data_IF_537200243616
#
_entry.id   IF_537200243616
#
_cell.length_a   1.000
_cell.length_b   1.000
_cell.length_c   1.000
_cell.angle_alpha   90.00
_cell.angle_beta   90.00
_cell.angle_gamma   90.00
#
_symmetry.space_group_name_H-M   'P 1'
#
loop_
_entity.id
_entity.type
_entity.pdbx_description
1 polymer ?
#
# COMPACT_ATOMS: atom_id res chain seq x y z
N UNK A 1 -3.87 -6.09 88.67
CA UNK A 1 -2.81 -5.95 87.90
C UNK A 1 -3.15 -4.87 87.46
N UNK A 2 -2.39 -3.79 87.32
CA UNK A 2 -2.29 -2.64 86.74
C UNK A 2 -1.78 -3.17 85.62
N UNK A 3 -2.76 -2.18 84.09
CA UNK A 3 -2.51 -2.31 82.62
C UNK A 3 -1.01 -1.93 82.19
N UNK A 4 -0.69 -0.56 83.31
CA UNK A 4 0.44 0.21 82.29
C UNK A 4 1.35 0.13 84.12
N UNK A 5 2.88 -0.39 84.18
CA UNK A 5 3.72 -0.29 85.76
C UNK A 5 4.02 0.95 85.72
N UNK A 6 4.67 1.13 86.46
CA UNK A 6 5.48 2.31 87.03
C UNK A 6 6.49 2.66 86.22
N UNK A 7 6.90 1.88 85.20
CA UNK A 7 8.22 2.03 84.18
C UNK A 7 7.32 2.55 82.92
N UNK A 8 6.34 2.58 82.43
CA UNK A 8 5.47 2.51 81.42
C UNK A 8 5.28 1.66 80.64
N UNK A 9 5.18 0.40 81.29
CA UNK A 9 5.06 -0.92 80.31
C UNK A 9 3.84 -1.38 80.32
N UNK A 10 3.70 -1.69 79.08
CA UNK A 10 2.00 -2.28 79.03
C UNK A 10 2.17 -4.00 79.15
N UNK A 11 1.75 -4.39 80.55
CA UNK A 11 1.77 -5.74 80.93
C UNK A 11 2.90 -6.40 81.28
N UNK A 12 3.82 -5.01 82.01
CA UNK A 12 4.95 -5.59 81.96
C UNK A 12 6.39 -5.90 80.87
N UNK A 13 5.97 -6.21 79.84
CA UNK A 13 6.69 -6.75 79.02
C UNK A 13 6.73 -5.82 77.74
N UNK A 14 6.05 -4.34 77.18
CA UNK A 14 6.13 -3.74 76.05
C UNK A 14 6.46 -2.59 76.78
N UNK A 15 7.41 -1.46 75.94
CA UNK A 15 6.60 -0.19 76.30
C UNK A 15 5.97 0.50 75.87
N UNK A 16 5.09 0.84 76.46
CA UNK A 16 3.57 1.92 76.09
C UNK A 16 3.83 2.91 74.91
N UNK A 17 5.02 3.60 74.14
CA UNK A 17 5.03 3.99 72.74
C UNK A 17 5.50 2.91 72.05
N UNK A 18 6.12 1.81 72.14
CA UNK A 18 6.38 0.87 71.26
C UNK A 18 4.91 0.44 71.08
N UNK A 19 4.01 0.11 71.94
CA UNK A 19 2.84 -0.40 71.30
C UNK A 19 2.21 0.63 70.65
N UNK A 20 1.74 2.10 70.84
CA UNK A 20 1.31 2.99 70.29
C UNK A 20 1.96 3.21 68.91
N UNK A 21 3.03 3.06 68.69
CA UNK A 21 4.19 3.06 67.55
C UNK A 21 3.42 1.88 66.07
N UNK A 22 3.08 0.69 67.37
CA UNK A 22 3.06 -0.74 66.64
C UNK A 22 1.15 -0.69 66.07
N UNK A 23 0.25 -0.13 67.16
CA UNK A 23 -1.00 0.03 66.77
C UNK A 23 -1.05 0.98 65.64
N UNK A 24 -0.23 2.11 65.68
CA UNK A 24 -0.25 3.63 64.45
C UNK A 24 -0.12 2.81 63.06
N UNK A 25 0.89 2.12 63.19
CA UNK A 25 1.11 1.11 61.74
C UNK A 25 0.27 0.17 61.40
N UNK A 26 -0.49 -0.58 62.54
CA UNK A 26 -1.24 -1.54 61.69
C UNK A 26 -2.80 -1.43 61.43
N UNK A 27 -2.76 0.65 61.67
CA UNK A 27 -3.90 1.47 61.29
C UNK A 27 -3.56 1.50 59.80
N UNK A 28 -2.44 2.47 59.48
CA UNK A 28 -1.94 3.21 58.42
C UNK A 28 -1.80 1.95 57.69
N UNK A 29 -1.46 0.96 57.65
CA UNK A 29 -0.80 0.08 56.36
C UNK A 29 -2.21 -0.22 55.50
N UNK A 30 -3.87 -0.72 56.45
CA UNK A 30 -4.61 -0.74 55.55
C UNK A 30 -5.10 0.40 55.17
N UNK A 31 -5.23 1.33 56.08
CA UNK A 31 -5.68 2.57 55.13
C UNK A 31 -4.84 3.47 54.18
N UNK A 32 -3.58 2.99 53.69
CA UNK A 32 -2.68 3.60 52.91
C UNK A 32 -2.92 2.19 52.07
N UNK A 33 -2.94 0.88 52.06
CA UNK A 33 -3.61 0.15 50.89
C UNK A 33 -4.70 0.16 50.52
N UNK A 34 -5.67 0.71 51.17
CA UNK A 34 -7.31 0.97 50.76
C UNK A 34 -7.08 2.41 49.99
N UNK A 35 -6.81 3.06 50.49
CA UNK A 35 -5.56 4.09 49.52
C UNK A 35 -5.30 4.23 48.23
N UNK A 36 -4.65 3.26 47.93
CA UNK A 36 -3.94 2.87 46.85
C UNK A 36 -4.52 2.06 45.73
N UNK A 37 -5.06 1.03 45.99
CA UNK A 37 -6.70 0.25 45.58
C UNK A 37 -7.67 0.97 44.74
N UNK A 38 -8.06 2.25 45.83
CA UNK A 38 -9.08 3.06 45.42
C UNK A 38 -8.86 4.34 44.30
N UNK A 39 -7.43 4.85 44.34
CA UNK A 39 -7.00 5.97 43.36
C UNK A 39 -6.19 4.82 42.02
N UNK A 40 -5.96 3.51 42.40
CA UNK A 40 -5.10 2.99 41.23
C UNK A 40 -6.22 3.29 40.08
N UNK A 41 -5.24 4.22 38.91
CA UNK A 41 -6.37 4.03 37.73
C UNK A 41 -5.90 2.88 36.89
N UNK A 42 -7.35 2.44 36.56
CA UNK A 42 -7.37 1.16 35.54
C UNK A 42 -6.47 1.04 34.69
N UNK A 43 -5.95 -0.16 34.24
CA UNK A 43 -5.51 -0.09 32.85
C UNK A 43 -6.02 0.15 31.59
N UNK A 44 -5.49 0.81 30.40
CA UNK A 44 -5.88 1.15 29.27
C UNK A 44 -6.30 -0.20 28.46
N UNK A 45 -7.26 -0.20 27.94
CA UNK A 45 -7.46 -1.51 26.66
C UNK A 45 -7.70 -1.31 25.61
N UNK A 46 -7.55 -1.55 24.52
CA UNK A 46 -7.95 -1.42 23.63
C UNK A 46 -8.71 -2.75 22.71
N UNK A 47 -9.93 -2.10 22.39
CA UNK A 47 -11.21 -3.12 21.66
C UNK A 47 -11.33 -2.87 19.88
N UNK A 48 -10.88 -1.97 19.49
CA UNK A 48 -10.92 -1.75 18.19
C UNK A 48 -9.98 -0.50 17.61
N UNK A 49 -9.63 -0.62 16.12
CA UNK A 49 -9.11 0.67 15.39
C UNK A 49 -9.61 0.62 14.30
N UNK A 50 -10.47 1.35 13.71
CA UNK A 50 -11.08 1.72 12.86
C UNK A 50 -10.85 3.13 12.01
N UNK A 51 -10.51 2.99 10.91
CA UNK A 51 -10.31 1.56 9.53
C UNK A 51 -9.33 0.94 10.60
N UNK A 52 -9.34 -0.65 10.30
CA UNK A 52 -8.05 -1.82 10.54
C UNK A 52 -7.74 -1.95 9.01
N UNK A 53 -8.02 -1.61 8.03
CA UNK A 53 -7.05 -1.26 6.85
C UNK A 53 -7.16 0.05 5.98
N UNK A 54 -5.84 0.21 5.48
CA UNK A 54 -5.70 1.34 4.84
C UNK A 54 -4.69 1.36 3.75
N UNK A 55 -4.81 2.07 2.31
CA UNK A 55 -3.61 2.32 1.69
C UNK A 55 -2.98 3.01 2.03
N UNK A 56 -1.48 2.03 1.36
CA UNK A 56 -0.41 3.42 1.86
C UNK A 56 -0.51 4.56 1.48
N UNK A 57 0.23 5.45 2.31
CA UNK A 57 -0.25 7.00 1.73
C UNK A 57 0.20 7.31 2.73
N UNK A 58 0.44 8.82 2.92
CA UNK A 58 0.76 10.24 3.82
C UNK A 58 -0.35 10.53 4.62
N UNK A 59 0.07 11.31 6.11
CA UNK A 59 -0.88 11.30 7.08
C UNK A 59 -2.22 10.50 7.40
N UNK A 60 -1.54 9.58 6.96
CA UNK A 60 -2.65 8.70 7.47
C UNK A 60 -3.56 8.44 9.58
N UNK A 61 -4.86 8.40 9.23
CA UNK A 61 -4.99 8.25 10.84
C UNK A 61 -6.09 7.27 10.94
N UNK A 62 -6.32 7.32 12.40
CA UNK A 62 -7.27 6.13 12.85
C UNK A 62 -8.21 6.18 13.89
N UNK A 63 -9.18 5.68 14.19
CA UNK A 63 -9.67 6.31 15.96
C UNK A 63 -9.36 4.61 16.55
N UNK A 64 -9.21 4.81 17.49
CA UNK A 64 -8.75 3.72 18.54
C UNK A 64 -9.95 3.89 19.49
N UNK A 65 -11.10 3.05 19.65
CA UNK A 65 -12.03 2.46 20.91
C UNK A 65 -11.12 1.77 22.19
N UNK A 66 -11.75 1.94 23.20
CA UNK A 66 -11.27 1.37 24.15
C UNK A 66 -11.62 1.57 25.52
N UNK A 67 -11.08 1.39 26.87
CA UNK A 67 -11.32 1.73 28.11
C UNK A 67 -10.25 2.25 28.58
N UNK A 68 -10.56 3.10 29.43
CA UNK A 68 -9.93 3.95 30.13
C UNK A 68 -8.01 4.74 29.40
N UNK A 69 -8.52 4.87 27.84
CA UNK A 69 -8.07 5.88 27.28
C UNK A 69 -7.70 7.04 28.01
N UNK A 70 -6.13 7.82 28.16
CA UNK A 70 -5.69 8.97 28.65
C UNK A 70 -4.74 9.48 27.57
N UNK A 71 -4.82 11.13 27.69
CA UNK A 71 -4.65 11.75 27.01
C UNK A 71 -3.00 11.82 26.79
N UNK A 72 -2.15 11.08 28.04
CA UNK A 72 -0.60 10.92 28.19
C UNK A 72 -0.02 10.21 27.23
N UNK A 73 -0.97 9.13 27.21
CA UNK A 73 -0.54 8.03 26.12
C UNK A 73 0.14 8.22 24.93
N UNK A 74 1.14 7.32 24.78
CA UNK A 74 2.21 7.12 23.51
C UNK A 74 1.68 5.98 22.70
N UNK A 75 0.91 5.97 21.38
CA UNK A 75 0.82 5.47 20.68
C UNK A 75 2.21 4.25 20.03
N UNK A 76 2.57 3.92 19.59
CA UNK A 76 3.20 2.91 18.80
C UNK A 76 3.02 1.79 17.60
N UNK A 77 2.98 2.24 16.49
CA UNK A 77 2.22 1.34 15.29
C UNK A 77 4.00 0.40 15.10
N UNK A 78 3.66 -1.07 15.01
CA UNK A 78 4.73 -1.99 15.25
C UNK A 78 6.16 -1.46 15.66
N UNK A 79 7.09 -0.85 15.11
CA UNK A 79 7.85 -0.70 15.86
C UNK A 79 8.46 0.76 15.94
N UNK A 80 7.66 1.70 15.42
CA UNK A 80 7.60 3.10 14.85
C UNK A 80 6.44 4.16 16.08
N UNK A 81 6.87 4.98 16.32
CA UNK A 81 6.18 6.15 17.03
C UNK A 81 4.98 6.62 16.15
N UNK A 82 3.65 6.66 16.97
CA UNK A 82 2.68 7.25 16.06
C UNK A 82 3.52 8.75 16.06
N UNK A 83 3.04 9.75 14.82
CA UNK A 83 3.00 10.76 14.85
C UNK A 83 2.14 11.74 15.68
N UNK A 84 1.14 11.27 16.35
CA UNK A 84 0.32 11.82 17.64
C UNK A 84 -0.62 11.07 18.07
N UNK A 85 -0.76 11.36 18.87
CA UNK A 85 -2.36 10.53 19.83
C UNK A 85 -3.06 11.52 20.10
N UNK A 86 -4.33 11.68 20.34
CA UNK A 86 -5.29 12.48 20.68
C UNK A 86 -6.62 11.48 21.50
N UNK A 87 -6.25 11.69 23.01
CA UNK A 87 -7.85 10.96 23.74
C UNK A 87 -8.98 11.77 23.53
N UNK A 88 -9.97 11.62 22.82
CA UNK A 88 -11.28 12.73 22.75
C UNK A 88 -11.97 12.32 24.16
N UNK A 89 -11.88 11.07 24.70
CA UNK A 89 -12.70 10.36 25.83
C UNK A 89 -11.86 9.03 26.81
N UNK A 90 -11.99 8.38 27.12
CA UNK A 90 -11.88 7.56 27.89
C UNK A 90 -12.13 6.13 26.96
N UNK A 91 -12.69 6.42 26.24
CA UNK A 91 -13.46 5.49 25.21
C UNK A 91 -12.98 5.37 23.66
N UNK A 92 -12.69 6.35 23.36
CA UNK A 92 -12.03 6.86 22.29
C UNK A 92 -11.04 7.74 22.26
N UNK A 93 -9.93 7.62 21.06
CA UNK A 93 -9.34 8.84 21.04
C UNK A 93 -8.32 8.21 19.21
N UNK A 94 -7.92 9.31 18.57
CA UNK A 94 -7.24 9.59 17.46
C UNK A 94 -5.56 9.42 17.61
N UNK A 95 -5.42 7.97 16.80
CA UNK A 95 -3.87 8.10 16.21
C UNK A 95 -3.26 8.58 14.97
N UNK A 96 -2.68 9.29 15.00
CA UNK A 96 -2.19 9.54 13.30
C UNK A 96 -0.72 8.87 13.28
N UNK A 97 -0.99 8.34 12.04
CA UNK A 97 -0.07 7.13 11.80
C UNK A 97 1.44 7.69 11.18
N UNK A 98 2.67 6.83 11.40
CA UNK A 98 3.91 7.21 10.63
C UNK A 98 3.62 6.89 9.45
N UNK A 99 5.30 7.10 8.64
CA UNK A 99 5.05 6.89 6.99
C UNK A 99 5.18 5.00 7.16
N UNK A 100 3.94 4.68 6.74
CA UNK A 100 4.22 3.09 6.78
C UNK A 100 4.07 2.34 5.11
N UNK A 101 5.34 1.38 5.08
CA UNK A 101 4.98 0.47 3.88
C UNK A 101 3.77 -0.56 3.73
N UNK A 102 3.70 -1.13 3.39
CA UNK A 102 2.64 -2.37 2.97
C UNK A 102 3.13 -3.23 4.09
N UNK A 103 1.71 -3.80 4.48
CA UNK A 103 2.15 -4.67 6.12
C UNK A 103 0.85 -4.84 7.26
N UNK A 104 1.30 -5.73 7.81
CA UNK A 104 0.13 -5.94 8.92
C UNK A 104 0.94 -5.36 10.46
N UNK A 105 0.56 -4.70 11.40
CA UNK A 105 0.88 -3.74 12.24
C UNK A 105 -0.03 -4.08 13.53
N UNK A 106 0.59 -4.27 14.55
CA UNK A 106 0.70 -4.25 16.04
C UNK A 106 -0.20 -2.76 16.18
N UNK A 107 -0.78 -2.17 17.27
CA UNK A 107 -0.79 -1.37 17.88
C UNK A 107 -0.41 -1.01 19.41
N UNK A 108 0.33 -0.22 19.93
CA UNK A 108 0.71 -0.26 21.43
C UNK A 108 0.78 0.82 22.30
N UNK A 109 0.13 1.17 23.50
CA UNK A 109 0.19 2.67 24.34
C UNK A 109 0.73 1.95 25.11
N UNK A 110 1.86 2.94 25.64
CA UNK A 110 2.80 3.64 26.39
C UNK A 110 2.12 4.00 27.23
N UNK A 111 2.98 4.34 28.76
CA UNK A 111 2.84 5.23 29.96
C UNK A 111 4.12 5.24 30.12
N UNK A 112 4.76 6.42 29.36
CA UNK A 112 5.79 6.80 29.72
C UNK A 112 6.77 5.61 28.84
N UNK A 113 7.29 4.48 29.60
CA UNK A 113 8.08 3.56 29.19
C UNK A 113 7.27 2.42 29.47
N UNK A 114 6.65 2.19 30.28
CA UNK A 114 5.60 0.86 30.53
C UNK A 114 4.72 0.38 29.32
N UNK A 115 4.99 -0.77 28.66
CA UNK A 115 3.89 -1.11 28.14
C UNK A 115 2.45 -1.37 28.65
N UNK A 116 1.49 -0.57 28.49
CA UNK A 116 0.18 -0.70 29.06
C UNK A 116 -0.88 -1.07 28.48
N UNK A 117 -0.97 -1.19 27.01
CA UNK A 117 -1.84 -1.83 26.27
C UNK A 117 -1.38 -2.50 24.85
N UNK A 118 -1.53 -3.74 24.47
CA UNK A 118 -1.68 -3.59 23.05
C UNK A 118 -2.55 -4.63 22.32
N UNK A 119 -2.49 -4.26 20.91
CA UNK A 119 -3.73 -4.90 20.18
C UNK A 119 -3.02 -5.55 19.01
N UNK A 120 -2.33 -6.79 18.72
CA UNK A 120 -1.54 -7.55 18.08
C UNK A 120 -2.48 -7.25 16.73
N UNK A 121 -1.79 -7.00 15.58
CA UNK A 121 -2.26 -7.10 14.02
C UNK A 121 -3.71 -5.95 14.01
N UNK A 122 -3.79 -4.94 14.68
CA UNK A 122 -4.21 -4.14 14.94
C UNK A 122 -4.70 -3.47 13.41
N UNK A 123 -3.79 -3.23 12.55
CA UNK A 123 -3.72 -2.14 11.43
C UNK A 123 -3.02 -3.02 10.36
N UNK A 124 -3.93 -3.07 8.74
CA UNK A 124 -3.28 -3.52 7.55
C UNK A 124 -3.16 -2.58 6.19
N UNK A 125 -1.23 -2.12 6.25
CA UNK A 125 -1.68 -1.30 5.26
C UNK A 125 -1.58 -1.87 3.92
N UNK A 126 -2.11 -1.50 2.99
CA UNK A 126 -2.38 -2.14 1.45
C UNK A 126 -1.58 -1.29 0.74
N UNK A 127 -0.61 -2.36 -0.38
CA UNK A 127 0.08 -1.11 -1.56
C UNK A 127 -1.01 -0.44 -2.33
N UNK A 128 -0.68 0.67 -2.70
CA UNK A 128 -1.18 1.75 -3.85
C UNK A 128 -1.96 0.28 -4.65
N UNK A 129 -3.64 0.92 -5.34
CA UNK A 129 -4.25 0.16 -6.40
C UNK A 129 -2.76 0.68 -7.37
N UNK A 130 -2.42 -0.68 -8.28
CA UNK A 130 -1.87 -0.19 -9.65
C UNK A 130 -2.51 0.70 -10.24
N UNK A 131 -1.59 1.67 -11.11
CA UNK A 131 -2.37 2.69 -12.25
C UNK A 131 -3.69 1.73 -13.48
N UNK A 132 -4.54 1.96 -13.55
CA UNK A 132 -5.15 1.18 -14.68
C UNK A 132 -4.18 1.05 -15.63
N UNK A 133 -4.40 -0.04 -16.51
CA UNK A 133 -4.11 -0.31 -17.71
C UNK A 133 -4.08 0.56 -18.58
N UNK A 134 -3.33 1.33 -19.82
CA UNK A 134 -3.72 1.78 -20.30
C UNK A 134 -4.90 1.25 -22.12
N UNK A 135 -5.76 1.52 -21.98
CA UNK A 135 -7.26 1.30 -22.81
C UNK A 135 -7.00 0.99 -24.16
N UNK A 136 -6.74 -0.60 -24.41
CA UNK A 136 -6.64 -1.37 -25.41
C UNK A 136 -7.86 -1.33 -26.31
N UNK A 137 -7.54 -1.29 -27.77
CA UNK A 137 -8.03 -1.54 -28.77
C UNK A 137 -7.74 -2.63 -30.07
N UNK A 138 -8.85 -3.15 -30.77
CA UNK A 138 -8.30 -4.04 -32.22
C UNK A 138 -9.00 -2.98 -33.55
N UNK A 139 -7.76 -2.69 -34.13
CA UNK A 139 -7.97 -2.16 -35.45
C UNK A 139 -7.93 -2.50 -36.88
N UNK A 140 -8.19 -2.45 -38.07
CA UNK A 140 -7.71 -3.17 -39.00
C UNK A 140 -6.91 -1.93 -39.89
N UNK A 141 -5.82 -2.37 -40.13
CA UNK A 141 -5.59 -1.23 -41.05
C UNK A 141 -4.71 -1.60 -42.45
N UNK A 142 -5.11 -1.12 -43.60
CA UNK A 142 -4.61 -1.43 -44.84
C UNK A 142 -3.17 -0.72 -45.01
N UNK A 143 -2.75 -1.60 -45.38
CA UNK A 143 -0.83 -1.32 -45.86
C UNK A 143 -0.01 -2.32 -46.79
N UNK A 144 1.06 -1.81 -47.17
CA UNK A 144 1.63 -2.82 -47.94
C UNK A 144 3.22 -3.06 -47.16
N UNK A 145 3.44 -4.40 -47.03
CA UNK A 145 4.71 -5.04 -46.86
C UNK A 145 5.74 -4.68 -48.26
N UNK A 146 6.62 -3.84 -47.83
CA UNK A 146 7.55 -3.12 -48.59
C UNK A 146 9.08 -3.90 -48.48
N UNK A 147 9.81 -4.14 -49.58
CA UNK A 147 11.52 -4.48 -49.38
C UNK A 147 11.21 -6.20 -49.20
N UNK A 148 10.23 -6.77 -49.58
CA UNK A 148 10.46 -8.28 -49.99
C UNK A 148 11.54 -8.70 -50.94
N UNK A 149 12.02 -10.12 -50.68
CA UNK A 149 12.23 -11.01 -51.81
C UNK A 149 10.93 -12.44 -52.05
N UNK A 150 11.26 -12.77 -52.96
CA UNK A 150 10.30 -13.63 -53.50
C UNK A 150 10.10 -15.04 -52.57
N UNK A 151 11.14 -15.19 -51.47
CA UNK A 151 10.76 -16.15 -50.87
C UNK A 151 9.87 -15.45 -49.54
N UNK A 152 9.96 -14.46 -48.85
CA UNK A 152 9.11 -13.65 -48.07
C UNK A 152 8.02 -13.21 -48.65
N UNK A 153 7.50 -13.00 -49.80
CA UNK A 153 6.22 -12.58 -50.11
C UNK A 153 5.52 -14.22 -50.01
N UNK A 154 6.14 -15.27 -50.66
CA UNK A 154 5.72 -16.36 -50.65
C UNK A 154 5.41 -17.15 -48.80
N UNK A 155 6.00 -16.54 -48.17
CA UNK A 155 5.79 -16.96 -46.73
C UNK A 155 4.40 -15.83 -45.77
N UNK A 156 4.36 -15.12 -46.78
CA UNK A 156 3.09 -14.21 -46.06
C UNK A 156 1.86 -15.22 -46.90
N UNK A 157 0.79 -15.69 -45.58
CA UNK A 157 0.10 -16.24 -45.93
C UNK A 157 -1.20 -15.49 -44.87
N UNK A 158 -2.63 -15.70 -45.16
CA UNK A 158 -3.57 -14.82 -44.33
C UNK A 158 -3.90 -15.56 -43.08
N UNK A 159 -3.86 -15.26 -41.79
CA UNK A 159 -3.94 -15.82 -40.42
C UNK A 159 -2.41 -16.12 -40.30
N UNK A 160 -1.53 -15.19 -41.01
CA UNK A 160 -0.05 -15.61 -40.51
C UNK A 160 -0.20 -14.51 -39.24
N UNK A 161 0.96 -14.60 -38.11
CA UNK A 161 0.83 -14.11 -36.72
C UNK A 161 2.50 -13.51 -36.65
N UNK A 162 2.21 -12.28 -36.21
CA UNK A 162 3.33 -11.49 -35.53
C UNK A 162 3.63 -11.01 -34.12
N UNK A 163 4.46 -11.87 -33.83
CA UNK A 163 4.68 -11.97 -32.37
C UNK A 163 5.74 -11.08 -32.12
N UNK A 164 6.13 -10.10 -30.89
CA UNK A 164 7.33 -9.35 -30.57
C UNK A 164 7.19 -10.13 -29.18
N UNK A 165 8.56 -11.34 -29.23
CA UNK A 165 9.76 -11.91 -27.99
C UNK A 165 8.29 -12.42 -26.99
N UNK A 166 7.50 -13.28 -27.09
CA UNK A 166 6.92 -14.05 -26.30
C UNK A 166 5.69 -13.36 -26.05
N UNK A 167 5.17 -11.98 -26.58
CA UNK A 167 3.89 -11.33 -26.19
C UNK A 167 2.57 -11.96 -27.38
N UNK A 168 1.66 -11.59 -27.17
CA UNK A 168 0.69 -12.39 -27.79
C UNK A 168 0.38 -11.42 -29.20
N UNK A 169 0.31 -11.97 -30.51
CA UNK A 169 0.53 -11.40 -31.63
C UNK A 169 0.18 -10.12 -31.67
N UNK A 170 1.34 -8.96 -32.09
CA UNK A 170 0.56 -7.69 -32.68
C UNK A 170 -0.23 -7.62 -33.15
N UNK A 171 0.30 -8.19 -34.49
CA UNK A 171 -0.60 -8.33 -35.98
C UNK A 171 -1.19 -9.65 -36.23
N UNK A 172 -2.30 -9.60 -37.34
CA UNK A 172 -2.57 -10.70 -37.99
C UNK A 172 -2.79 -10.46 -39.17
N UNK A 173 -2.51 -10.80 -40.20
CA UNK A 173 -2.94 -10.71 -41.66
C UNK A 173 -4.19 -11.13 -41.90
N UNK A 174 -5.03 -10.47 -42.36
CA UNK A 174 -6.44 -11.08 -42.32
C UNK A 174 -6.69 -10.92 -44.53
N UNK A 175 -5.85 -10.44 -45.43
CA UNK A 175 -6.26 -10.29 -46.50
C UNK A 175 -4.91 -9.83 -46.83
N UNK A 176 -4.16 -10.95 -48.28
CA UNK A 176 -3.31 -10.26 -49.26
C UNK A 176 -3.63 -9.95 -50.60
N UNK A 177 -3.07 -9.52 -51.24
CA UNK A 177 -2.90 -9.14 -52.97
C UNK A 177 -1.87 -9.82 -53.44
N UNK A 178 -2.31 -9.89 -54.74
CA UNK A 178 -0.55 -10.72 -55.82
C UNK A 178 0.61 -9.58 -55.28
N UNK A 179 1.78 -10.35 -55.10
CA UNK A 179 2.79 -9.72 -54.86
C UNK A 179 3.28 -8.72 -56.32
N UNK A 180 3.13 -7.48 -56.47
CA UNK A 180 3.87 -6.28 -57.39
C UNK A 180 5.70 -5.99 -57.53
N UNK A 181 6.02 -5.92 -57.96
CA UNK A 181 7.62 -5.23 -58.13
C UNK A 181 7.26 -3.93 -57.36
N UNK A 182 8.62 -3.67 -56.29
CA UNK A 182 8.88 -3.49 -55.34
C UNK A 182 9.06 -2.01 -55.93
N UNK A 183 8.67 -0.47 -55.66
CA UNK A 183 8.91 0.32 -56.48
C UNK A 183 9.48 1.56 -55.21
N UNK A 184 10.73 2.32 -55.62
CA UNK A 184 11.07 3.34 -54.69
C UNK A 184 11.26 4.51 -55.61
N UNK A 185 10.61 5.49 -54.94
CA UNK A 185 10.47 6.85 -55.60
C UNK A 185 12.13 7.75 -55.46
N UNK A 186 12.54 7.72 -56.49
CA UNK A 186 13.39 8.53 -57.00
C UNK A 186 13.43 10.19 -57.78
N UNK A 187 14.31 11.43 -56.44
CA UNK A 187 14.16 12.84 -57.02
C UNK A 187 15.26 12.98 -57.76
N UNK A 188 14.52 13.39 -59.26
CA UNK A 188 15.31 13.63 -59.98
C UNK A 188 15.10 14.93 -60.34
N UNK A 189 16.32 15.97 -60.11
CA UNK A 189 15.86 17.83 -59.89
C UNK A 189 15.06 17.91 -58.96
N UNK A 190 14.74 19.79 -59.02
CA UNK A 190 13.84 20.11 -57.84
C UNK A 190 12.95 19.28 -57.85
N UNK A 191 11.71 18.80 -58.83
CA UNK A 191 10.49 18.50 -58.43
C UNK A 191 9.84 17.01 -59.27
N UNK A 192 10.78 16.46 -60.03
CA UNK A 192 10.27 15.29 -60.72
C UNK A 192 10.80 13.98 -59.97
N UNK A 193 9.39 13.50 -59.57
CA UNK A 193 9.76 12.04 -58.45
C UNK A 193 9.36 10.95 -59.80
N UNK A 194 10.36 9.94 -60.07
CA UNK A 194 10.39 8.86 -60.38
C UNK A 194 9.85 7.48 -60.05
N UNK A 195 8.96 6.88 -60.09
CA UNK A 195 9.03 5.89 -59.16
C UNK A 195 10.05 3.92 -60.63
N UNK A 196 11.01 3.97 -59.33
CA UNK A 196 11.78 2.80 -60.45
C UNK A 196 12.14 1.59 -59.62
N UNK A 197 11.14 0.79 -60.54
CA UNK A 197 11.35 -1.07 -59.31
C UNK A 197 12.59 -1.00 -59.01
N UNK A 198 12.33 -1.68 -57.92
CA UNK A 198 13.43 -2.30 -57.08
C UNK A 198 14.23 -3.97 -57.58
N UNK A 199 15.16 -3.83 -58.12
CA UNK A 199 15.84 -5.63 -58.59
C UNK A 199 15.17 -6.12 -57.68
N UNK A 200 14.69 -7.49 -57.83
CA UNK A 200 14.81 -8.75 -57.20
C UNK A 200 14.15 -8.36 -55.84
N UNK A 201 13.45 -7.05 -55.72
CA UNK A 201 12.35 -6.59 -54.61
C UNK A 201 10.77 -6.81 -55.10
N UNK A 202 9.85 -6.85 -53.65
CA UNK A 202 8.58 -7.10 -54.31
C UNK A 202 7.61 -6.32 -52.95
N UNK A 203 6.41 -6.02 -53.03
CA UNK A 203 5.32 -5.59 -52.40
C UNK A 203 4.60 -6.14 -52.42
N UNK A 204 3.63 -6.19 -51.11
CA UNK A 204 2.18 -7.09 -51.02
C UNK A 204 1.63 -6.21 -50.22
N UNK A 205 0.29 -5.42 -51.45
CA UNK A 205 -0.62 -5.13 -50.46
C UNK A 205 -1.35 -5.67 -49.46
N UNK A 206 -1.36 -5.34 -48.09
CA UNK A 206 -2.50 -6.31 -47.19
C UNK A 206 -3.59 -5.67 -46.60
N UNK A 207 -4.33 -6.32 -45.53
CA UNK A 207 -4.96 -5.84 -44.63
C UNK A 207 -4.74 -6.45 -43.41
N UNK A 208 -3.97 -5.65 -41.94
CA UNK A 208 -4.23 -6.84 -41.27
C UNK A 208 -4.82 -5.94 -39.94
N UNK A 209 -5.00 -6.98 -38.98
CA UNK A 209 -5.55 -6.83 -37.88
C UNK A 209 -4.74 -6.23 -36.28
N UNK A 210 -4.37 -5.24 -36.17
CA UNK A 210 -3.69 -4.52 -35.10
C UNK A 210 -4.13 -4.26 -33.89
N UNK A 211 -3.30 -5.21 -32.84
CA UNK A 211 -3.55 -5.07 -31.48
C UNK A 211 -3.20 -3.40 -31.03
N UNK A 212 -3.56 -2.44 -30.22
CA UNK A 212 -3.03 -1.11 -29.90
C UNK A 212 -3.30 -0.69 -28.49
N UNK A 213 -2.73 0.63 -28.38
CA UNK A 213 -2.91 0.96 -27.32
C UNK A 213 -4.11 2.28 -27.63
N UNK A 214 -4.60 2.56 -27.19
CA UNK A 214 -5.25 3.98 -27.45
C UNK A 214 -4.94 4.66 -26.60
N UNK A 215 -4.40 5.93 -27.15
CA UNK A 215 -3.96 7.26 -26.59
C UNK A 215 -4.59 8.63 -27.48
N UNK A 216 -4.76 9.84 -26.81
CA UNK A 216 -5.62 11.17 -27.39
C UNK A 216 -5.75 10.90 -29.18
N UNK A 217 -4.24 11.34 -29.23
CA UNK A 217 -3.73 11.30 -30.64
C UNK A 217 -4.25 9.92 -31.75
N UNK A 218 -4.79 9.04 -31.40
CA UNK A 218 -5.43 7.42 -31.80
C UNK A 218 -4.86 6.77 -31.17
N UNK A 219 -4.46 5.61 -32.14
CA UNK A 219 -4.03 3.77 -31.69
C UNK A 219 -2.23 3.78 -31.70
N UNK A 220 -2.06 3.45 -30.94
CA UNK A 220 -0.41 2.93 -31.14
C UNK A 220 0.01 1.29 -30.70
N UNK A 221 0.46 0.86 -32.02
CA UNK A 221 1.05 -0.40 -31.68
C UNK A 221 2.55 0.05 -31.65
N UNK A 222 3.54 -0.56 -30.65
CA UNK A 222 4.35 -0.42 -30.24
C UNK A 222 4.92 0.91 -29.92
N UNK A 223 5.70 1.45 -31.16
CA UNK A 223 6.27 3.18 -31.27
C UNK A 223 5.40 3.60 -32.37
N UNK A 224 5.01 2.64 -33.20
CA UNK A 224 4.21 3.42 -34.20
C UNK A 224 3.02 3.82 -33.86
N UNK A 225 2.39 5.33 -34.33
CA UNK A 225 1.48 5.51 -34.26
C UNK A 225 0.22 5.11 -35.61
N UNK A 226 -0.78 4.33 -35.44
CA UNK A 226 -1.81 4.31 -36.38
C UNK A 226 -2.56 5.51 -37.15
N UNK A 227 -1.88 5.85 -38.09
CA UNK A 227 -2.48 7.15 -38.78
C UNK A 227 -4.23 6.67 -39.25
N UNK A 228 -5.23 7.21 -39.11
CA UNK A 228 -6.37 7.03 -39.49
C UNK A 228 -6.18 7.44 -41.42
N UNK A 229 -7.01 6.62 -42.11
CA UNK A 229 -6.88 6.72 -43.15
C UNK A 229 -8.27 7.00 -44.04
#
# INVERSE_FOLDING_TARGET
MSLIDDRGRLFGKVNLIDAAVGLLFLLLIPLGYGAFVLFRPPAPQITAVEPSTLSEGKDLRVQLRGKNLRPFLRAFIGTQVAKGYLAESPNLAEVRLPDLGAGTYDLVLYDETQEVARRPGALTIVPPPLPPAPPSGVVQVRGTFTGLDKEGARALVVGARFAAGGQPPVAEVLALQPPEPAVERVKVGSSTVIATPVAGKVQVPAILRLHCTLVPDGCKSGDALVAPG
#
